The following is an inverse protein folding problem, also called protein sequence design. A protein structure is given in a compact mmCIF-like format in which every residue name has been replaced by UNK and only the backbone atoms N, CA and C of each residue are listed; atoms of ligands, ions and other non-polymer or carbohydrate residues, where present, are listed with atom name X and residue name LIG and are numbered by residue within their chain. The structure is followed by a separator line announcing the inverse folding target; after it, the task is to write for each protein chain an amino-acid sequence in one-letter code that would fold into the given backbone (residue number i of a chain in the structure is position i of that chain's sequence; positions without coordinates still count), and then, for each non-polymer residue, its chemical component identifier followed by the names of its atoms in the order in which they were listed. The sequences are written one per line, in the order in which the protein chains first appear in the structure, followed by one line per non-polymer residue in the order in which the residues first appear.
data_IF_186820425280
#
_entry.id   IF_186820425280
#
_cell.length_a   1.000
_cell.length_b   1.000
_cell.length_c   1.000
_cell.angle_alpha   90.00
_cell.angle_beta   90.00
_cell.angle_gamma   90.00
#
_symmetry.space_group_name_H-M   'P 1'
#
loop_
_entity.id
_entity.type
_entity.pdbx_description
1 polymer ?
#
# COMPACT_ATOMS: atom_id res chain seq x y z
N UNK A 1 8.81 12.57 -10.40
CA UNK A 1 10.07 11.78 -9.29
C UNK A 1 8.85 10.63 -9.24
N UNK A 2 9.83 9.23 -8.93
CA UNK A 2 9.04 8.28 -8.33
C UNK A 2 10.10 7.96 -6.90
N UNK A 3 8.90 8.52 -5.72
CA UNK A 3 9.78 7.73 -4.50
C UNK A 3 9.43 6.59 -3.79
N UNK A 4 10.12 5.64 -3.30
CA UNK A 4 9.94 4.61 -3.57
C UNK A 4 10.34 4.16 -1.68
N UNK A 5 9.78 5.08 -0.58
CA UNK A 5 10.13 4.99 0.96
C UNK A 5 9.12 4.11 1.87
N UNK A 6 9.24 4.02 2.87
CA UNK A 6 8.12 3.49 3.80
C UNK A 6 7.02 4.53 3.34
N UNK A 7 5.76 4.19 3.72
CA UNK A 7 4.62 4.99 3.98
C UNK A 7 4.33 5.76 4.56
N UNK A 8 5.27 5.92 5.86
CA UNK A 8 5.11 6.40 7.22
C UNK A 8 5.81 8.32 6.91
N UNK A 9 6.95 7.58 5.59
CA UNK A 9 8.42 8.73 5.56
C UNK A 9 8.57 9.25 4.59
N UNK A 10 7.52 9.02 3.63
CA UNK A 10 7.55 9.00 2.13
C UNK A 10 7.05 10.44 1.67
N UNK A 11 5.83 10.66 2.21
CA UNK A 11 4.77 11.91 2.03
C UNK A 11 5.86 13.24 2.88
N UNK A 12 6.20 12.82 3.91
CA UNK A 12 6.44 13.71 4.96
C UNK A 12 7.82 14.05 3.72
N UNK A 13 8.81 13.48 3.02
CA UNK A 13 10.03 13.16 2.31
C UNK A 13 9.41 14.17 1.84
N UNK A 14 8.71 14.01 0.64
CA UNK A 14 8.05 14.66 -0.40
C UNK A 14 8.02 16.14 -0.64
N UNK A 15 7.28 16.66 1.00
CA UNK A 15 6.54 17.77 1.21
C UNK A 15 7.89 18.60 1.43
N UNK A 16 8.86 18.03 1.91
CA UNK A 16 9.94 18.98 2.12
C UNK A 16 10.40 18.83 1.36
N UNK A 17 10.91 18.25 0.16
CA UNK A 17 11.64 18.55 -0.76
C UNK A 17 11.10 18.76 -1.77
N UNK A 18 10.04 18.74 -2.21
CA UNK A 18 9.01 19.21 -3.57
C UNK A 18 9.67 20.90 -3.78
N UNK A 19 9.92 21.58 -2.78
CA UNK A 19 10.00 23.51 -3.59
C UNK A 19 11.79 23.10 -3.57
N UNK A 20 12.34 22.35 -3.19
CA UNK A 20 13.89 22.85 -3.52
C UNK A 20 14.36 21.87 -4.77
N UNK A 21 13.80 20.28 -5.28
CA UNK A 21 14.21 19.47 -6.29
C UNK A 21 13.85 19.81 -7.62
N UNK A 22 11.86 21.01 -7.38
CA UNK A 22 11.87 21.90 -8.73
C UNK A 22 11.50 20.51 -10.12
N UNK A 23 10.90 19.37 -9.41
CA UNK A 23 10.28 18.75 -10.12
C UNK A 23 8.97 18.73 -10.34
N UNK A 24 8.62 18.34 -11.80
CA UNK A 24 7.02 18.83 -12.22
C UNK A 24 5.91 17.80 -11.52
N UNK A 25 6.34 16.45 -10.89
CA UNK A 25 5.80 16.05 -10.43
C UNK A 25 5.82 14.62 -9.07
N UNK A 26 6.15 14.71 -8.12
CA UNK A 26 6.68 13.78 -7.54
C UNK A 26 5.30 12.80 -7.01
N UNK A 27 6.01 11.52 -6.90
CA UNK A 27 4.83 10.34 -6.86
C UNK A 27 5.53 9.62 -5.65
N UNK A 28 5.13 9.23 -4.60
CA UNK A 28 5.15 7.84 -4.06
C UNK A 28 4.73 6.83 -3.97
N UNK A 29 5.64 5.44 -4.47
CA UNK A 29 5.31 4.37 -4.84
C UNK A 29 5.46 3.17 -3.68
N UNK A 30 5.58 3.72 -3.27
CA UNK A 30 5.90 2.70 -1.48
C UNK A 30 6.67 1.86 -2.20
N UNK A 31 6.01 0.59 -1.39
CA UNK A 31 7.21 -1.00 -2.24
C UNK A 31 7.13 -1.09 -3.51
N UNK A 32 7.07 0.06 -4.53
CA UNK A 32 6.07 -0.84 -5.63
C UNK A 32 7.90 -1.19 -6.62
N UNK A 33 8.48 -0.89 -6.42
CA UNK A 33 10.04 -0.99 -7.08
C UNK A 33 10.62 -2.10 -6.35
N UNK A 34 10.38 -2.74 -5.31
CA UNK A 34 10.61 -4.52 -4.85
C UNK A 34 9.81 -5.17 -5.48
N UNK A 35 8.89 -4.62 -6.14
CA UNK A 35 8.23 -5.95 -7.43
C UNK A 35 9.26 -6.12 -8.45
N UNK A 36 9.25 -4.94 -9.39
CA UNK A 36 10.06 -4.37 -10.52
C UNK A 36 11.68 -4.69 -10.10
N UNK A 37 12.32 -4.56 -9.50
CA UNK A 37 13.80 -5.00 -8.95
C UNK A 37 13.66 -6.30 -8.64
N UNK A 38 12.78 -6.90 -8.92
CA UNK A 38 12.63 -8.65 -8.45
C UNK A 38 12.47 -9.04 -7.28
N UNK A 39 12.64 -8.48 -6.12
CA UNK A 39 12.87 -8.47 -4.91
C UNK A 39 11.43 -9.47 -4.06
N UNK A 40 10.54 -8.99 -4.91
CA UNK A 40 9.32 -9.48 -4.79
C UNK A 40 8.36 -10.12 -5.71
N UNK A 41 7.88 -11.13 -5.91
CA UNK A 41 7.31 -11.76 -6.68
C UNK A 41 5.84 -10.77 -6.78
N UNK A 42 5.31 -10.67 -7.98
CA UNK A 42 4.10 -10.07 -8.44
C UNK A 42 3.22 -11.26 -7.86
N UNK A 43 1.75 -11.05 -7.84
CA UNK A 43 0.58 -11.57 -7.11
C UNK A 43 0.40 -12.75 -8.95
N UNK A 44 0.41 -13.83 -8.47
CA UNK A 44 -0.37 -14.59 -9.54
C UNK A 44 -1.80 -13.79 -10.55
N UNK A 45 -1.90 -13.76 -11.10
CA UNK A 45 -3.18 -13.48 -12.26
C UNK A 45 -4.55 -13.53 -11.55
N UNK A 46 -4.53 -14.71 -10.78
CA UNK A 46 -5.85 -15.26 -10.51
C UNK A 46 -6.27 -14.27 -8.73
N UNK A 47 -5.36 -14.20 -7.84
CA UNK A 47 -5.16 -13.30 -7.13
C UNK A 47 -5.34 -11.76 -7.32
N UNK A 48 -4.97 -11.40 -8.56
CA UNK A 48 -5.49 -10.49 -8.82
C UNK A 48 -6.73 -10.07 -9.36
N UNK A 49 -7.26 -10.90 -10.24
CA UNK A 49 -8.87 -10.83 -10.60
C UNK A 49 -9.65 -11.10 -9.67
N UNK A 50 -9.17 -11.46 -8.07
CA UNK A 50 -10.27 -11.81 -7.07
C UNK A 50 -9.73 -10.95 -6.15
N UNK A 51 -9.10 -9.59 -6.69
CA UNK A 51 -8.79 -8.18 -5.86
C UNK A 51 -7.92 -8.63 -4.21
N UNK A 52 -7.35 -10.21 -4.25
CA UNK A 52 -6.70 -10.85 -3.16
C UNK A 52 -4.90 -10.65 -3.44
N UNK A 53 -4.70 -9.18 -4.12
CA UNK A 53 -3.18 -9.05 -4.18
C UNK A 53 -2.63 -9.02 -2.65
N UNK A 54 -3.50 -7.58 -1.71
CA UNK A 54 -2.79 -7.67 -0.58
C UNK A 54 -2.67 -8.65 0.06
N UNK A 55 -3.60 -10.29 -0.18
CA UNK A 55 -3.35 -11.14 0.89
C UNK A 55 -2.00 -11.79 0.43
N UNK A 56 -2.15 -12.50 -0.99
CA UNK A 56 -0.95 -13.07 -1.19
C UNK A 56 0.71 -11.56 -1.06
N UNK A 57 1.09 -10.50 -1.06
CA UNK A 57 1.62 -9.78 -0.11
C UNK A 57 1.45 -10.08 1.21
N UNK A 58 0.72 -10.34 1.95
CA UNK A 58 0.52 -11.02 3.44
C UNK A 58 1.28 -12.31 3.63
N UNK A 59 0.94 -12.80 2.90
CA UNK A 59 1.68 -14.38 2.37
C UNK A 59 3.17 -14.18 2.21
N UNK A 60 3.23 -13.65 1.74
CA UNK A 60 5.07 -12.85 1.25
C UNK A 60 5.90 -12.60 2.21
N UNK A 61 4.97 -11.08 2.74
CA UNK A 61 6.13 -10.69 3.79
C UNK A 61 4.97 -10.47 5.47
N UNK A 62 4.83 -11.91 6.28
CA UNK A 62 4.16 -12.27 7.09
C UNK A 62 4.60 -10.92 8.62
N UNK A 63 5.49 -10.47 8.54
CA UNK A 63 5.98 -9.45 9.81
C UNK A 63 5.22 -8.62 9.33
N UNK A 64 4.23 -7.91 8.05
CA UNK A 64 3.01 -6.99 7.92
C UNK A 64 1.46 -7.42 8.42
N UNK A 65 1.75 -8.35 8.84
CA UNK A 65 0.08 -8.76 9.35
C UNK A 65 -0.25 -7.80 10.64
N UNK A 66 0.24 -7.44 11.34
CA UNK A 66 0.22 -5.94 12.11
C UNK A 66 -0.58 -4.69 11.59
N UNK A 67 -0.44 -4.48 10.16
CA UNK A 67 -1.02 -3.40 9.87
C UNK A 67 -1.96 -4.02 8.53
N UNK A 68 -1.96 -5.34 8.07
CA UNK A 68 -2.92 -5.58 7.02
C UNK A 68 -4.36 -5.78 8.30
N UNK A 69 -4.35 -6.09 9.21
CA UNK A 69 -5.47 -6.15 10.20
C UNK A 69 -6.20 -4.71 10.10
N UNK A 70 -5.65 -3.94 9.81
CA UNK A 70 -6.57 -2.80 9.61
C UNK A 70 -7.85 -2.83 8.25
N UNK A 71 -7.40 -3.75 7.74
CA UNK A 71 -8.02 -3.95 6.08
C UNK A 71 -9.09 -4.51 7.02
N UNK A 72 -9.57 -5.55 7.48
CA UNK A 72 -10.89 -6.37 8.25
C UNK A 72 -11.36 -5.87 8.79
N UNK A 73 -10.79 -5.24 9.91
CA UNK A 73 -11.01 -4.23 11.05
C UNK A 73 -12.39 -2.90 10.09
N UNK A 74 -11.56 -2.90 9.31
CA UNK A 74 -12.39 -1.48 8.39
C UNK A 74 -13.77 -2.05 8.15
N UNK A 75 -13.59 -3.52 7.17
CA UNK A 75 -14.70 -3.43 6.45
C UNK A 75 -15.51 -4.23 8.15
N UNK A 76 -15.33 -4.70 8.75
CA UNK A 76 -16.11 -4.79 9.89
C UNK A 76 -16.78 -3.83 10.42
N UNK A 77 -16.09 -2.65 10.33
CA UNK A 77 -16.51 -1.23 10.80
C UNK A 77 -17.71 -0.59 10.13
N UNK A 78 -17.49 -0.61 8.92
CA UNK A 78 -18.54 -0.34 7.51
C UNK A 78 -19.34 -0.90 7.51
N UNK A 79 -19.33 -2.06 7.52
CA UNK A 79 -21.10 -2.75 8.02
C UNK A 79 -21.66 -3.12 8.91
N UNK A 80 -21.21 -2.87 10.15
CA UNK A 80 -21.59 -2.48 11.33
C UNK A 80 -22.55 -1.23 11.20
N UNK A 81 -21.53 -0.23 10.67
CA UNK A 81 -21.98 1.40 10.79
C UNK A 81 -23.46 1.10 9.81
N UNK A 82 -23.50 0.14 8.15
CA UNK A 82 -24.52 0.08 7.79
C UNK A 82 -25.73 -0.49 7.65
N UNK A 83 -25.30 -0.95 9.11
CA UNK A 83 -26.86 -1.49 9.66
C UNK A 83 -27.41 -0.72 11.26
N UNK A 84 -26.71 0.21 10.96
CA UNK A 84 -27.39 1.32 12.08
C UNK A 84 -27.49 2.36 11.56
N UNK A 85 -27.06 2.29 10.45
CA UNK A 85 -28.30 3.33 9.33
C UNK A 85 -29.46 3.17 8.62
N UNK A 86 -29.95 1.75 8.19
CA UNK A 86 -31.04 0.83 8.39
C UNK A 86 -32.31 0.91 9.24
#
# INVERSE_FOLDING_TARGET
MFVGRAPDTQEPWIDRYKEQLQVPVMMGVGGSFDVIAGKLKRAPVIFQKLHLEWFFRLLQQPTRYKRMLALPKFVIKVIRHKENIR
#
